data_IF_542250700242
#
_entry.id   IF_542250700242
#
_cell.length_a   1.000
_cell.length_b   1.000
_cell.length_c   1.000
_cell.angle_alpha   90.00
_cell.angle_beta   90.00
_cell.angle_gamma   90.00
#
_symmetry.space_group_name_H-M   'P 1'
#
loop_
_entity.id
_entity.type
_entity.pdbx_description
1 polymer ?
#
# COMPACT_ATOMS: atom_id res chain seq x y z
N UNK A 1 -1.09 15.97 -11.33
CA UNK A 1 0.41 16.75 -10.88
C UNK A 1 0.65 15.87 -9.30
N UNK A 2 1.18 15.37 -9.05
CA UNK A 2 1.88 14.47 -8.12
C UNK A 2 2.51 14.52 -6.71
N UNK A 3 2.01 16.25 -6.35
CA UNK A 3 2.36 16.72 -5.29
C UNK A 3 3.56 17.94 -5.43
N UNK A 4 3.42 18.55 -4.22
CA UNK A 4 4.48 19.48 -4.04
C UNK A 4 5.77 19.19 -3.99
N UNK A 5 6.08 19.65 -5.21
CA UNK A 5 8.11 19.05 -4.83
C UNK A 5 8.76 19.06 -3.83
N UNK A 6 8.85 20.28 -2.95
CA UNK A 6 9.47 20.27 -1.78
C UNK A 6 9.66 18.79 -0.74
N UNK A 7 7.79 18.56 -0.93
CA UNK A 7 7.45 17.51 0.13
C UNK A 7 7.38 15.71 -0.19
N UNK A 8 8.06 16.16 -1.87
CA UNK A 8 8.25 14.65 -2.40
C UNK A 8 9.88 14.37 -2.32
N UNK A 9 10.55 15.51 -2.26
CA UNK A 9 11.93 15.35 -2.07
C UNK A 9 12.47 15.20 -0.73
N UNK A 10 11.92 15.82 0.16
CA UNK A 10 11.67 15.35 1.83
C UNK A 10 11.11 14.22 2.13
N UNK A 11 9.98 13.51 1.73
CA UNK A 11 9.76 12.04 1.46
C UNK A 11 10.66 10.91 1.30
N UNK A 12 11.83 11.47 0.08
CA UNK A 12 12.63 10.34 -0.71
C UNK A 12 13.84 10.31 0.39
N UNK A 13 14.39 11.45 0.73
CA UNK A 13 15.13 11.50 1.86
C UNK A 13 14.70 10.84 3.31
N UNK A 14 13.69 10.49 3.64
CA UNK A 14 12.89 10.09 5.10
C UNK A 14 13.07 8.67 4.33
N UNK A 15 12.88 8.27 3.60
CA UNK A 15 12.57 6.88 3.15
C UNK A 15 14.16 6.08 2.91
N UNK A 16 15.04 7.43 2.16
CA UNK A 16 16.71 6.81 2.17
C UNK A 16 17.24 6.49 3.96
N UNK A 17 16.68 7.66 4.49
CA UNK A 17 17.88 7.43 5.75
C UNK A 17 16.91 6.65 6.45
N UNK A 18 15.61 6.28 6.29
CA UNK A 18 14.84 5.25 7.41
C UNK A 18 15.02 3.40 7.17
N UNK A 19 14.80 3.19 5.91
CA UNK A 19 14.81 2.47 5.21
C UNK A 19 16.14 1.62 4.50
N UNK A 20 16.75 2.48 3.86
CA UNK A 20 17.90 2.53 3.08
C UNK A 20 17.65 2.56 1.38
N UNK A 21 16.17 3.02 0.80
CA UNK A 21 15.84 2.99 0.29
C UNK A 21 15.89 4.04 -0.76
N UNK A 22 16.31 4.22 -2.24
CA UNK A 22 16.46 5.51 -2.91
C UNK A 22 15.48 5.71 -3.88
N UNK A 23 14.98 6.60 -3.79
CA UNK A 23 12.95 6.78 -4.74
C UNK A 23 13.53 8.50 -5.94
N UNK A 24 13.12 8.17 -6.40
CA UNK A 24 13.46 9.81 -7.69
C UNK A 24 11.94 10.31 -7.01
N UNK A 25 12.07 11.66 -6.50
CA UNK A 25 11.00 12.20 -6.22
C UNK A 25 10.05 12.70 -7.04
N UNK A 26 10.35 12.79 -8.54
CA UNK A 26 9.30 13.41 -9.76
C UNK A 26 9.06 12.24 -10.65
N UNK A 27 9.54 11.30 -10.19
CA UNK A 27 8.95 9.74 -11.02
C UNK A 27 8.36 8.55 -10.09
N UNK A 28 9.01 8.52 -8.73
CA UNK A 28 8.59 7.76 -7.92
C UNK A 28 8.05 7.70 -6.62
N UNK A 29 7.62 9.02 -6.20
CA UNK A 29 6.95 9.90 -5.39
C UNK A 29 5.32 10.30 -5.83
N UNK A 30 4.46 10.03 -5.07
CA UNK A 30 2.60 10.88 -5.45
C UNK A 30 2.43 11.00 -4.17
N UNK A 31 2.13 12.60 -4.08
CA UNK A 31 1.54 12.49 -2.80
C UNK A 31 -0.20 12.56 -2.74
N UNK A 32 -0.71 12.38 -2.35
CA UNK A 32 -2.31 12.15 -2.12
C UNK A 32 -2.95 12.29 -1.08
N UNK A 33 -4.46 12.58 -0.82
CA UNK A 33 -5.03 13.38 0.32
C UNK A 33 -5.44 12.69 1.70
N UNK A 34 -5.05 11.33 1.34
CA UNK A 34 -4.64 10.03 2.64
C UNK A 34 -4.49 9.03 2.49
N UNK A 35 -3.71 7.90 3.21
CA UNK A 35 -3.50 6.57 2.95
C UNK A 35 -4.76 6.09 2.36
N UNK A 36 -6.13 6.39 3.04
CA UNK A 36 -7.17 5.31 2.28
C UNK A 36 -7.07 5.51 0.37
N UNK A 37 -7.14 7.00 0.49
CA UNK A 37 -7.28 7.30 -1.21
C UNK A 37 -5.92 6.43 -1.89
N UNK A 38 -4.50 6.36 -0.95
CA UNK A 38 -3.64 5.72 -2.24
C UNK A 38 -3.65 3.97 -1.84
N UNK A 39 -4.19 3.86 -1.01
CA UNK A 39 -4.82 1.83 -1.02
C UNK A 39 -5.81 2.09 -2.48
N UNK A 40 -6.50 2.97 -2.21
CA UNK A 40 -7.68 3.20 -3.27
C UNK A 40 -6.71 3.30 -5.02
N UNK A 41 -5.82 3.87 -4.78
CA UNK A 41 -5.59 4.56 -6.40
C UNK A 41 -4.31 3.26 -6.95
N UNK A 42 -3.45 2.57 -5.53
CA UNK A 42 -2.59 1.74 -6.03
C UNK A 42 -2.97 0.55 -6.48
N UNK A 43 -4.34 0.05 -5.47
CA UNK A 43 -4.90 -1.32 -6.20
C UNK A 43 -6.07 -0.93 -7.55
N UNK A 44 -6.86 0.18 -7.70
CA UNK A 44 -7.32 0.17 -8.44
C UNK A 44 -7.01 0.44 -9.74
N UNK A 45 -5.07 0.83 -9.92
CA UNK A 45 -4.26 1.17 -11.04
C UNK A 45 -3.68 -0.18 -11.37
N UNK A 46 -3.86 -1.28 -10.42
CA UNK A 46 -3.03 -2.48 -10.43
C UNK A 46 -3.73 -3.73 -10.74
N UNK A 47 -5.14 -3.89 -10.25
CA UNK A 47 -6.17 -4.89 -10.26
C UNK A 47 -6.94 -4.59 -11.61
N UNK A 48 -7.37 -5.98 -12.26
CA UNK A 48 -8.27 -6.01 -13.34
C UNK A 48 -9.47 -6.91 -13.14
N UNK A 49 -10.19 -7.14 -13.75
CA UNK A 49 -11.16 -8.33 -13.75
C UNK A 49 -11.11 -9.27 -13.98
N UNK A 50 -11.32 -10.39 -13.05
CA UNK A 50 -10.76 -11.93 -12.69
C UNK A 50 -9.85 -12.23 -12.32
N UNK A 51 -8.56 -10.70 -11.84
CA UNK A 51 -7.15 -11.01 -10.82
C UNK A 51 -7.64 -11.97 -9.76
N UNK A 52 -6.69 -12.42 -8.59
CA UNK A 52 -6.74 -12.85 -7.46
C UNK A 52 -5.79 -11.80 -6.69
N UNK A 53 -6.63 -11.40 -5.91
CA UNK A 53 -5.51 -10.53 -5.01
C UNK A 53 -5.39 -11.27 -3.32
N UNK A 54 -4.31 -11.51 -2.76
CA UNK A 54 -4.22 -12.49 -1.63
C UNK A 54 -4.46 -11.03 -0.64
N UNK A 55 -4.21 -10.76 0.66
CA UNK A 55 -4.50 -9.99 1.89
C UNK A 55 -4.38 -11.16 3.48
N UNK A 56 -4.00 -10.67 4.16
CA UNK A 56 -4.22 -11.41 5.43
C UNK A 56 -4.97 -10.85 6.61
N UNK A 57 -5.78 -11.87 7.41
CA UNK A 57 -6.67 -11.61 8.44
C UNK A 57 -5.97 -11.75 9.77
N UNK A 58 -6.29 -10.98 10.93
CA UNK A 58 -6.87 -9.78 10.86
C UNK A 58 -6.52 -8.54 10.21
N UNK A 59 -7.44 -7.99 8.96
CA UNK A 59 -6.91 -6.90 7.69
C UNK A 59 -7.58 -5.73 8.25
N UNK A 60 -6.93 -4.51 7.60
CA UNK A 60 -8.20 -3.17 7.80
C UNK A 60 -9.06 -3.64 6.56
N UNK A 61 -9.88 -3.06 7.11
CA UNK A 61 -11.53 -3.33 6.47
C UNK A 61 -11.78 -2.79 4.70
N UNK A 62 -10.95 -2.01 4.24
CA UNK A 62 -11.32 -1.11 3.26
C UNK A 62 -10.63 -2.28 1.86
N UNK A 63 -9.69 -3.07 2.16
CA UNK A 63 -8.66 -3.96 1.27
C UNK A 63 -10.15 -4.43 0.59
N UNK A 64 -10.88 -5.69 1.19
CA UNK A 64 -11.44 -6.62 0.15
C UNK A 64 -12.31 -5.82 -1.00
N UNK A 65 -13.56 -4.80 -0.27
CA UNK A 65 -14.05 -3.78 -0.69
C UNK A 65 -13.26 -3.30 -2.60
N UNK A 66 -11.93 -2.64 -1.73
CA UNK A 66 -11.67 -2.08 -3.38
C UNK A 66 -11.61 -2.91 -4.03
N UNK A 67 -10.70 -4.28 -3.82
CA UNK A 67 -10.46 -5.09 -4.79
C UNK A 67 -11.82 -5.60 -5.77
N UNK A 68 -12.65 -5.78 -4.84
CA UNK A 68 -13.93 -6.27 -5.40
C UNK A 68 -14.41 -5.07 -6.17
N UNK A 69 -14.18 -4.05 -5.93
CA UNK A 69 -14.79 -3.07 -7.07
C UNK A 69 -14.37 -2.87 -8.43
N UNK A 70 -12.74 -3.54 -8.46
CA UNK A 70 -12.26 -3.85 -9.71
C UNK A 70 -12.59 -4.77 -10.51
N UNK A 71 -13.46 -5.67 -9.85
CA UNK A 71 -14.07 -7.22 -11.05
C UNK A 71 -13.01 -8.53 -10.48
N UNK A 72 -12.21 -8.00 -9.56
CA UNK A 72 -11.01 -9.11 -8.88
C UNK A 72 -11.87 -9.73 -7.72
N UNK A 73 -11.07 -11.23 -7.70
CA UNK A 73 -11.27 -11.64 -6.43
C UNK A 73 -10.75 -11.48 -4.72
N UNK A 74 -10.57 -11.62 -4.11
CA UNK A 74 -10.27 -10.97 -2.49
C UNK A 74 -9.65 -12.35 -2.29
N UNK A 75 -8.55 -12.95 -2.15
CA UNK A 75 -7.97 -13.94 -1.39
C UNK A 75 -7.67 -13.79 -0.39
N UNK A 76 -8.15 -13.97 0.92
CA UNK A 76 -8.01 -13.65 2.32
C UNK A 76 -7.37 -15.09 3.12
N UNK A 77 -6.17 -14.83 3.89
CA UNK A 77 -4.76 -15.64 4.32
C UNK A 77 -5.20 -15.26 6.21
N UNK A 78 -6.01 -16.33 6.76
CA UNK A 78 -6.36 -16.45 8.00
C UNK A 78 -4.73 -16.85 8.75
N UNK A 79 -4.55 -15.38 9.51
CA UNK A 79 -2.68 -15.67 10.41
C UNK A 79 -3.71 -16.36 11.51
N UNK A 80 -2.35 -16.89 11.92
CA UNK A 80 -2.02 -17.86 13.20
C UNK A 80 -2.16 -17.05 14.15
N UNK A 81 -3.04 -17.14 15.48
CA UNK A 81 -2.41 -16.38 16.83
C UNK A 81 -1.15 -16.99 17.29
N UNK A 82 -0.24 -17.58 16.85
CA UNK A 82 0.83 -18.28 17.57
C UNK A 82 2.02 -17.42 16.57
N UNK A 83 1.66 -16.86 15.53
CA UNK A 83 2.39 -15.76 15.05
C UNK A 83 2.80 -14.27 15.11
N UNK A 84 1.62 -14.25 16.19
CA UNK A 84 1.67 -12.43 16.23
C UNK A 84 2.53 -12.09 17.31
N UNK A 85 3.24 -12.77 17.84
CA UNK A 85 4.73 -12.71 18.39
C UNK A 85 5.86 -11.97 17.31
N UNK A 86 6.00 -11.11 17.04
CA UNK A 86 7.46 -10.72 16.75
C UNK A 86 7.39 -10.53 18.09
N UNK A 87 8.64 -10.60 18.72
CA UNK A 87 8.84 -10.41 19.93
C UNK A 87 10.40 -9.80 19.89
N UNK A 88 10.36 -8.46 19.68
CA UNK A 88 11.97 -7.62 19.30
C UNK A 88 12.96 -8.41 20.50
N UNK A 89 13.29 -9.46 20.80
CA UNK A 89 14.74 -9.15 21.45
C UNK A 89 15.28 -9.19 20.90
#
# INVERSE_FOLDING_TARGET
MSGVAALRHALAEKVERLYGARYDADDEITVIASASEGLYSAISALVHPGDEVIYFEPAFDSYAPIVRLQGATPVAIKLSLQRFNHRLE
#
